data_IF_798341150023
#
_entry.id   IF_798341150023
#
_cell.length_a   1.000
_cell.length_b   1.000
_cell.length_c   1.000
_cell.angle_alpha   90.00
_cell.angle_beta   90.00
_cell.angle_gamma   90.00
#
_symmetry.space_group_name_H-M   'P 1'
#
loop_
_entity.id
_entity.type
_entity.pdbx_description
1 polymer ?
#
# COMPACT_ATOMS: atom_id res chain seq x y z
N UNK A 1 5.03 -3.44 10.33
CA UNK A 1 5.13 -2.12 10.04
C UNK A 1 4.08 -1.65 9.29
N UNK A 2 3.07 -2.48 8.52
CA UNK A 2 1.93 -1.60 8.26
C UNK A 2 1.09 -1.10 8.94
N UNK A 3 0.75 -1.45 9.80
CA UNK A 3 0.03 -0.68 11.20
C UNK A 3 0.47 1.00 11.28
N UNK A 4 1.52 0.63 11.92
CA UNK A 4 1.98 2.48 11.68
C UNK A 4 2.46 3.14 10.38
N UNK A 5 2.09 2.86 9.09
CA UNK A 5 1.73 3.65 8.06
C UNK A 5 0.49 3.96 7.99
N UNK A 6 -0.26 3.01 8.33
CA UNK A 6 -1.60 2.61 8.23
C UNK A 6 -2.27 4.58 9.50
N UNK A 7 -1.65 4.35 10.40
CA UNK A 7 -1.50 5.16 11.50
C UNK A 7 -1.13 6.58 10.82
N UNK A 8 -0.45 6.48 10.03
CA UNK A 8 0.00 8.00 9.87
C UNK A 8 -0.49 8.54 8.86
N UNK A 9 -1.07 7.78 7.71
CA UNK A 9 -2.12 7.94 6.66
C UNK A 9 -3.61 8.35 7.27
N UNK A 10 -4.15 8.16 8.29
CA UNK A 10 -5.41 7.95 9.29
C UNK A 10 -4.94 9.69 9.80
N UNK A 11 -3.71 10.23 10.60
CA UNK A 11 -3.36 11.34 11.04
C UNK A 11 -2.98 12.32 9.92
N UNK A 12 -2.45 11.94 8.72
CA UNK A 12 -2.25 12.96 7.54
C UNK A 12 -4.28 13.09 6.92
N UNK A 13 -5.10 11.90 6.61
CA UNK A 13 -6.03 12.17 6.46
C UNK A 13 -6.75 13.03 7.46
N UNK A 14 -6.83 13.23 8.56
CA UNK A 14 -7.42 13.80 9.92
C UNK A 14 -7.60 15.91 9.65
N UNK A 15 -5.86 15.98 9.59
CA UNK A 15 -5.19 17.02 9.36
C UNK A 15 -5.62 17.45 7.72
N UNK A 16 -6.07 16.80 7.37
CA UNK A 16 -6.40 17.51 5.75
C UNK A 16 -7.99 17.97 5.88
N UNK A 17 -8.94 17.14 6.45
CA UNK A 17 -10.33 17.34 6.60
C UNK A 17 -10.31 18.46 7.83
N UNK A 18 -9.39 18.67 8.98
CA UNK A 18 -9.45 19.75 10.11
C UNK A 18 -9.21 21.33 8.45
N UNK A 19 -8.43 21.23 7.37
CA UNK A 19 -7.97 22.12 6.49
C UNK A 19 -6.39 22.45 6.98
N UNK A 20 -5.83 21.92 7.50
CA UNK A 20 -3.97 21.66 8.02
C UNK A 20 -3.91 21.76 6.59
N UNK A 21 -2.56 22.64 6.57
CA UNK A 21 -1.60 22.55 5.28
C UNK A 21 -0.72 21.45 5.62
N UNK A 22 -0.49 20.97 4.02
CA UNK A 22 1.13 19.45 4.15
C UNK A 22 1.96 19.83 5.16
N UNK A 23 2.33 21.30 5.41
CA UNK A 23 3.73 21.38 5.68
C UNK A 23 3.27 21.39 7.23
N UNK A 24 2.05 21.91 8.01
CA UNK A 24 1.82 21.89 8.91
C UNK A 24 1.67 20.73 9.46
N UNK A 25 1.07 19.54 8.73
CA UNK A 25 1.20 18.14 9.16
C UNK A 25 2.02 17.44 9.07
N UNK A 26 3.12 17.92 8.21
CA UNK A 26 4.43 17.04 8.32
C UNK A 26 5.05 17.16 9.53
N UNK A 27 5.12 18.65 9.67
CA UNK A 27 6.02 19.10 11.13
C UNK A 27 5.32 18.37 12.70
N UNK A 28 3.88 18.41 12.34
CA UNK A 28 3.25 18.25 13.69
C UNK A 28 3.68 16.63 13.78
N UNK A 29 3.64 16.00 12.73
CA UNK A 29 4.17 14.15 12.39
C UNK A 29 5.24 14.06 13.31
N UNK A 30 6.28 15.24 12.41
CA UNK A 30 7.77 14.96 13.04
C UNK A 30 7.98 14.97 14.55
N UNK A 31 7.12 15.81 15.36
CA UNK A 31 7.06 16.22 16.69
C UNK A 31 6.47 15.18 17.40
N UNK A 32 5.84 14.70 17.34
CA UNK A 32 5.02 13.30 17.97
C UNK A 32 5.73 12.07 17.46
N UNK A 33 6.09 11.76 16.45
CA UNK A 33 6.91 10.52 15.94
C UNK A 33 7.84 10.88 15.33
N UNK A 34 8.75 11.60 15.43
CA UNK A 34 10.26 11.92 15.78
C UNK A 34 10.70 12.05 13.71
N UNK A 35 11.97 12.65 13.62
CA UNK A 35 12.15 12.90 12.22
C UNK A 35 12.38 11.63 11.99
N UNK A 36 12.46 11.54 10.07
CA UNK A 36 12.53 10.26 10.02
C UNK A 36 11.12 8.76 9.64
N UNK A 37 9.99 9.33 10.23
CA UNK A 37 8.96 8.45 10.04
C UNK A 37 7.63 9.01 8.73
N UNK A 38 8.30 10.18 8.08
CA UNK A 38 7.38 10.36 6.95
C UNK A 38 8.47 11.40 6.16
N UNK A 39 8.22 11.56 4.93
CA UNK A 39 8.59 12.69 4.31
C UNK A 39 7.17 13.91 4.01
N UNK A 40 7.66 14.68 4.00
CA UNK A 40 6.71 16.08 3.23
C UNK A 40 6.56 15.78 2.06
N UNK A 41 7.47 14.89 1.05
CA UNK A 41 7.09 14.74 -0.18
C UNK A 41 5.41 13.49 0.23
N UNK A 42 5.99 12.67 1.02
CA UNK A 42 4.64 11.85 1.74
C UNK A 42 3.89 12.09 1.50
N UNK A 43 3.47 13.26 3.00
CA UNK A 43 2.42 14.20 2.93
C UNK A 43 1.86 14.73 2.02
N UNK A 44 2.29 15.57 1.06
CA UNK A 44 2.02 16.18 -0.29
C UNK A 44 1.25 15.45 -0.94
N UNK A 45 2.38 13.89 -1.27
CA UNK A 45 1.40 12.75 -2.26
C UNK A 45 -0.47 12.61 -1.44
N UNK A 46 -0.19 12.25 -0.26
CA UNK A 46 -1.48 11.57 0.30
C UNK A 46 -2.36 13.10 0.12
N UNK A 47 -2.45 14.33 0.11
CA UNK A 47 -2.77 15.42 0.14
C UNK A 47 -3.49 15.46 -0.95
N UNK A 48 -2.31 15.67 -2.21
CA UNK A 48 -3.23 15.41 -3.70
C UNK A 48 -4.24 14.58 -3.99
N UNK A 49 -3.67 12.77 -3.08
CA UNK A 49 -4.87 11.96 -3.56
C UNK A 49 -6.31 12.11 -2.58
N UNK A 50 -6.31 12.86 -1.61
CA UNK A 50 -7.35 13.34 -0.70
C UNK A 50 -8.08 14.28 -1.43
N UNK A 51 -7.50 15.32 -2.03
CA UNK A 51 -7.84 16.67 -3.16
C UNK A 51 -8.79 16.05 -4.37
N UNK A 52 -8.47 14.45 -4.82
CA UNK A 52 -8.82 14.06 -5.97
C UNK A 52 -10.04 13.24 -5.58
N UNK A 53 -10.27 13.07 -3.73
CA UNK A 53 -12.01 12.88 -3.53
C UNK A 53 -11.49 10.95 -3.04
N UNK A 54 -9.97 10.47 -3.20
CA UNK A 54 -9.74 9.41 -3.02
C UNK A 54 -9.33 9.14 -1.56
N UNK A 55 -9.91 8.72 -0.49
CA UNK A 55 -9.54 9.06 0.73
C UNK A 55 -9.52 7.00 1.08
N UNK A 56 -8.84 6.24 0.06
CA UNK A 56 -8.28 5.05 0.37
C UNK A 56 -7.16 4.86 0.89
N UNK A 57 -6.63 4.21 2.62
CA UNK A 57 -5.53 4.47 2.89
C UNK A 57 -4.53 3.32 2.99
N UNK A 58 -4.99 2.44 2.27
CA UNK A 58 -4.14 1.14 1.89
C UNK A 58 -3.50 1.76 0.60
N UNK A 59 -2.44 0.41 0.53
CA UNK A 59 -1.74 0.91 -0.88
C UNK A 59 -2.56 -0.15 -1.83
N UNK A 60 -2.81 0.88 -2.73
CA UNK A 60 -3.12 0.18 -3.93
C UNK A 60 -2.10 -1.42 -4.51
N UNK A 61 -2.57 -2.16 -4.84
CA UNK A 61 -1.70 -3.00 -5.11
C UNK A 61 -1.05 -3.12 -6.05
N UNK A 62 0.51 -2.85 -5.95
CA UNK A 62 1.18 -2.34 -7.24
C UNK A 62 1.62 -3.73 -8.21
N UNK A 63 0.38 -3.16 -8.85
CA UNK A 63 0.34 -4.15 -10.10
C UNK A 63 1.30 -4.08 -11.48
N UNK A 64 2.77 -4.14 -11.15
CA UNK A 64 4.15 -3.74 -11.89
C UNK A 64 3.92 -4.89 -12.23
N UNK A 65 2.90 -6.34 -12.36
CA UNK A 65 3.49 -7.89 -13.13
C UNK A 65 2.45 -7.49 -13.96
N UNK A 66 2.28 -7.16 -15.08
CA UNK A 66 1.31 -7.92 -16.13
C UNK A 66 0.45 -9.23 -15.83
N UNK A 67 -1.12 -8.81 -15.81
CA UNK A 67 -1.80 -9.91 -15.39
C UNK A 67 -1.30 -11.38 -15.85
N UNK A 68 -0.87 -10.87 -17.49
CA UNK A 68 0.06 -12.58 -18.41
C UNK A 68 1.33 -12.94 -17.75
N UNK A 69 2.09 -12.08 -16.80
CA UNK A 69 2.86 -13.09 -15.37
C UNK A 69 2.10 -14.06 -14.52
N UNK A 70 0.66 -13.63 -14.17
CA UNK A 70 0.25 -13.83 -13.01
C UNK A 70 -0.17 -15.14 -13.16
N UNK A 71 -1.29 -14.86 -14.91
CA UNK A 71 -1.69 -16.16 -15.10
C UNK A 71 -0.73 -16.94 -15.43
N UNK A 72 0.56 -16.75 -16.25
CA UNK A 72 1.62 -17.62 -16.84
C UNK A 72 1.88 -18.38 -14.63
N UNK A 73 2.07 -17.58 -13.82
CA UNK A 73 2.55 -18.08 -12.58
C UNK A 73 1.47 -19.26 -11.99
N UNK A 74 -0.02 -18.80 -12.02
CA UNK A 74 -0.80 -19.86 -11.79
C UNK A 74 -1.48 -20.87 -12.66
N UNK A 75 -1.12 -20.58 -13.92
CA UNK A 75 -1.08 -22.34 -14.74
C UNK A 75 -0.16 -23.14 -14.09
N UNK A 76 1.65 -22.35 -13.91
CA UNK A 76 2.34 -23.37 -13.42
C UNK A 76 2.54 -23.48 -12.47
N UNK A 77 1.95 -23.00 -11.64
CA UNK A 77 1.32 -23.65 -10.48
C UNK A 77 0.46 -24.75 -10.16
N UNK A 78 -0.80 -24.68 -11.09
CA UNK A 78 -1.71 -25.48 -11.15
C UNK A 78 -1.02 -27.10 -12.05
N UNK A 79 -0.18 -26.76 -13.18
CA UNK A 79 0.62 -27.82 -13.37
C UNK A 79 1.53 -28.58 -12.85
N UNK A 80 2.16 -27.95 -11.70
CA UNK A 80 2.63 -28.64 -10.62
C UNK A 80 2.01 -29.46 -9.64
N UNK A 81 0.54 -28.44 -9.57
CA UNK A 81 0.01 -29.67 -8.60
C UNK A 81 -0.30 -30.34 -9.46
N UNK A 82 -0.74 -31.19 -10.58
CA UNK A 82 -1.57 -31.98 -11.70
C UNK A 82 -0.30 -33.10 -11.40
N UNK A 83 0.72 -32.58 -12.25
CA UNK A 83 1.61 -33.17 -11.91
C UNK A 83 2.35 -34.35 -10.91
N UNK A 84 2.06 -33.43 -9.50
CA UNK A 84 1.89 -34.31 -8.10
C UNK A 84 0.69 -35.18 -8.36
N UNK A 85 -0.25 -35.07 -8.54
CA UNK A 85 -0.95 -36.27 -8.71
C UNK A 85 -1.19 -36.82 -9.56
N UNK A 86 -0.54 -37.07 -10.68
CA UNK A 86 0.26 -37.95 -12.03
C UNK A 86 1.07 -38.87 -10.93
N UNK A 87 1.81 -38.26 -10.48
CA UNK A 87 3.26 -38.77 -9.52
C UNK A 87 2.51 -40.26 -8.34
N UNK A 88 1.41 -39.60 -7.94
CA UNK A 88 0.71 -40.59 -6.77
C UNK A 88 -0.08 -41.24 -7.50
N UNK A 89 -0.74 -40.95 -8.84
CA UNK A 89 -2.12 -42.23 -9.46
C UNK A 89 -0.60 -43.21 -9.86
N UNK A 90 0.09 -43.27 -10.18
CA UNK A 90 1.36 -44.40 -10.96
C UNK A 90 1.82 -45.45 -9.68
N UNK A 91 1.21 -45.53 -9.01
CA UNK A 91 1.11 -47.00 -8.21
C UNK A 91 0.07 -47.88 -7.94
#
# INVERSE_FOLDING_TARGET
MESQKMHLRHVMLHCFKKGNSAKDTADEIFTVHGRGTTTIRTVRNWFKKFRAGNFELKDEDRSGRSTAQQRLIRTLSRLCSLKIHDIVCVR
#
